data_IF_461034490937
#
_entry.id   IF_461034490937
#
_cell.length_a   1.000
_cell.length_b   1.000
_cell.length_c   1.000
_cell.angle_alpha   90.00
_cell.angle_beta   90.00
_cell.angle_gamma   90.00
#
_symmetry.space_group_name_H-M   'P 1'
#
loop_
_entity.id
_entity.type
_entity.pdbx_description
1 polymer ?
#
# COMPACT_ATOMS: atom_id res chain seq x y z
N UNK A 1 8.10 -15.26 3.73
CA UNK A 1 7.39 -13.79 4.08
C UNK A 1 7.11 -15.16 5.44
N UNK A 2 7.49 -14.18 6.68
CA UNK A 2 6.56 -14.89 7.71
C UNK A 2 4.97 -15.17 8.21
N UNK A 3 4.62 -16.01 8.96
CA UNK A 3 3.27 -16.08 9.05
C UNK A 3 2.45 -14.34 9.58
N UNK A 4 3.31 -13.97 9.98
CA UNK A 4 2.81 -12.83 10.96
C UNK A 4 3.04 -11.45 10.17
N UNK A 5 3.29 -11.27 9.17
CA UNK A 5 3.57 -10.45 8.75
C UNK A 5 2.86 -10.81 6.96
N UNK A 6 2.48 -12.12 7.42
CA UNK A 6 1.52 -12.20 5.99
C UNK A 6 -0.19 -11.26 6.71
N UNK A 7 -0.18 -12.11 7.71
CA UNK A 7 -1.65 -11.96 8.41
C UNK A 7 -1.80 -10.23 8.22
N UNK A 8 -0.78 -9.85 8.24
CA UNK A 8 -0.49 -8.05 8.52
C UNK A 8 -0.89 -7.60 7.30
N UNK A 9 -0.28 -8.06 6.21
CA UNK A 9 -0.93 -7.70 4.70
C UNK A 9 -1.84 -8.32 4.38
N UNK A 10 -2.56 -9.30 4.53
CA UNK A 10 -3.58 -9.41 4.00
C UNK A 10 -4.99 -8.67 5.13
N UNK A 11 -4.82 -8.33 6.46
CA UNK A 11 -5.86 -7.33 6.98
C UNK A 11 -5.21 -5.54 6.41
N UNK A 12 -3.85 -5.06 5.91
CA UNK A 12 -3.95 -4.26 5.59
C UNK A 12 -4.74 -3.97 4.03
N UNK A 13 -4.67 -5.09 3.51
CA UNK A 13 -5.64 -5.23 1.76
C UNK A 13 -6.70 -5.45 2.05
N UNK A 14 -7.25 -6.20 3.22
CA UNK A 14 -8.79 -5.74 3.32
C UNK A 14 -9.40 -4.64 3.90
N UNK A 15 -8.42 -4.14 4.48
CA UNK A 15 -9.17 -2.63 5.12
C UNK A 15 -9.14 -1.81 3.61
N UNK A 16 -7.89 -1.33 3.16
CA UNK A 16 -7.89 -1.01 1.79
C UNK A 16 -9.44 -1.01 0.69
N UNK A 17 -9.23 -2.29 1.10
CA UNK A 17 -10.31 -2.89 -0.25
C UNK A 17 -11.74 -2.52 0.55
N UNK A 18 -12.22 -2.32 1.63
CA UNK A 18 -13.34 -2.06 1.94
C UNK A 18 -13.55 -0.71 2.07
N UNK A 19 -12.68 0.56 2.51
CA UNK A 19 -12.23 1.81 2.49
C UNK A 19 -12.65 2.64 0.81
N UNK A 20 -12.00 2.16 0.32
CA UNK A 20 -11.34 2.64 -0.95
C UNK A 20 -11.41 1.71 -2.47
N UNK A 21 -11.44 2.50 -3.89
CA UNK A 21 -11.91 1.44 -4.59
C UNK A 21 -10.51 1.45 -5.89
N UNK A 22 -9.56 0.68 -4.59
CA UNK A 22 -8.03 0.71 -5.28
C UNK A 22 -8.32 0.06 -6.46
N UNK A 23 -7.29 0.14 -7.59
CA UNK A 23 -7.02 -0.22 -8.73
C UNK A 23 -6.01 -1.54 -8.34
N UNK A 24 -4.88 -1.00 -7.80
CA UNK A 24 -3.53 -1.85 -7.04
C UNK A 24 -3.41 -1.65 -5.35
N UNK A 25 -3.01 -2.57 -5.41
CA UNK A 25 -1.84 -2.25 -4.17
C UNK A 25 -0.64 -3.25 -3.86
N UNK A 26 0.94 -2.83 -3.70
CA UNK A 26 1.61 -2.96 -3.46
C UNK A 26 2.56 -3.04 -2.44
N UNK A 27 3.10 -3.95 -2.25
CA UNK A 27 4.36 -3.66 -1.16
C UNK A 27 5.22 -3.55 -1.54
N UNK A 28 6.11 -2.43 -1.33
CA UNK A 28 7.79 -1.78 -1.14
C UNK A 28 8.34 -1.49 -0.32
N UNK A 29 9.74 -1.73 -0.97
CA UNK A 29 10.46 -1.12 0.79
C UNK A 29 11.20 -2.48 1.33
N UNK A 30 11.55 -2.80 2.52
CA UNK A 30 12.41 -3.97 2.93
C UNK A 30 11.73 -4.91 2.75
N UNK A 31 10.60 -5.16 3.52
CA UNK A 31 9.40 -6.64 3.50
C UNK A 31 9.55 -7.21 1.98
N UNK A 32 9.65 -6.26 0.75
CA UNK A 32 9.40 -6.84 -0.26
C UNK A 32 11.13 -6.93 -1.10
N UNK A 33 11.81 -6.24 -0.58
CA UNK A 33 12.91 -6.80 -0.97
C UNK A 33 13.75 -8.18 -0.27
N UNK A 34 13.42 -8.12 0.50
CA UNK A 34 14.47 -9.12 1.69
C UNK A 34 14.92 -9.25 2.82
N UNK A 35 15.21 -7.68 3.05
CA UNK A 35 15.81 -7.05 3.78
C UNK A 35 15.42 -6.32 5.11
N UNK A 36 14.29 -6.81 5.61
CA UNK A 36 13.70 -6.05 7.13
C UNK A 36 14.65 -6.75 8.15
N UNK A 37 14.29 -5.54 9.06
CA UNK A 37 14.75 -5.82 10.47
C UNK A 37 13.53 -5.19 11.32
N UNK A 38 14.11 -5.31 12.81
CA UNK A 38 12.57 -5.13 13.48
C UNK A 38 11.99 -3.68 13.75
N UNK A 39 13.01 -2.82 13.52
CA UNK A 39 12.64 -1.43 12.80
C UNK A 39 12.25 -1.27 11.90
N UNK A 40 11.69 -2.01 10.98
CA UNK A 40 11.51 -1.88 9.63
C UNK A 40 9.78 -1.83 9.27
N UNK A 41 9.17 -0.77 9.04
CA UNK A 41 8.02 -0.68 8.81
C UNK A 41 7.48 -1.30 7.16
N UNK A 42 6.27 -1.59 6.98
CA UNK A 42 5.56 -2.07 5.78
C UNK A 42 5.12 -0.44 5.09
N UNK A 43 5.45 -1.09 4.16
CA UNK A 43 5.81 -0.06 2.78
C UNK A 43 4.78 -0.46 1.87
N UNK A 44 3.50 0.30 1.52
CA UNK A 44 2.17 0.57 0.97
C UNK A 44 2.19 1.46 -0.12
N UNK A 45 1.92 1.09 -1.06
CA UNK A 45 1.77 2.15 -2.19
C UNK A 45 -0.23 1.45 -2.81
N UNK A 46 -0.84 2.02 -2.61
CA UNK A 46 -2.15 1.75 -3.22
C UNK A 46 -2.51 2.90 -3.94
N UNK A 47 -2.95 2.78 -5.49
CA UNK A 47 -3.05 3.42 -6.94
C UNK A 47 -4.40 3.27 -6.74
N UNK A 48 -5.24 4.55 -6.88
CA UNK A 48 -6.51 4.41 -6.78
C UNK A 48 -6.94 5.03 -8.22
N UNK A 49 -8.26 5.22 -8.86
CA UNK A 49 -9.09 5.69 -10.18
C UNK A 49 -9.00 7.03 -9.87
N UNK A 50 -8.57 7.59 -11.55
CA UNK A 50 -8.52 9.05 -11.54
C UNK A 50 -10.18 9.42 -11.11
N UNK A 51 -10.45 10.98 -10.42
CA UNK A 51 -11.16 11.18 -9.95
C UNK A 51 -11.50 10.99 -9.28
N UNK A 52 -11.04 9.88 -7.66
CA UNK A 52 -11.42 9.72 -6.39
C UNK A 52 -11.19 10.77 -5.65
N UNK A 53 -11.95 10.86 -5.18
CA UNK A 53 -12.14 11.92 -3.68
C UNK A 53 -10.40 12.43 -2.94
N UNK A 54 -10.55 13.01 -1.99
CA UNK A 54 -9.32 13.84 -1.60
C UNK A 54 -8.57 12.80 -1.33
N UNK A 55 -7.17 11.94 -1.21
CA UNK A 55 -6.49 11.23 -0.35
C UNK A 55 -6.51 11.23 0.43
N UNK A 56 -6.21 12.04 1.37
CA UNK A 56 -6.20 12.32 2.95
C UNK A 56 -7.43 12.05 3.39
N UNK A 57 -8.22 11.88 3.11
CA UNK A 57 -10.20 11.52 3.57
C UNK A 57 -9.54 10.04 3.34
N UNK A 58 -9.41 9.25 2.38
CA UNK A 58 -9.20 7.98 2.05
C UNK A 58 -8.38 7.03 2.90
N UNK A 59 -7.21 8.21 3.11
CA UNK A 59 -6.06 7.28 3.95
C UNK A 59 -6.74 7.42 5.53
N UNK A 60 -7.46 8.04 6.26
CA UNK A 60 -8.29 8.20 7.00
C UNK A 60 -8.96 6.96 7.33
N UNK A 61 -9.89 6.83 6.41
CA UNK A 61 -10.61 5.90 6.16
C UNK A 61 -10.22 4.65 6.31
N UNK A 62 -9.10 4.22 5.65
CA UNK A 62 -8.17 2.73 5.90
C UNK A 62 -7.94 2.63 7.13
N UNK A 63 -7.22 3.73 7.61
CA UNK A 63 -6.61 3.45 9.02
C UNK A 63 -7.73 3.06 9.65
N UNK A 64 -9.01 3.48 10.01
CA UNK A 64 -10.47 3.31 10.44
C UNK A 64 -10.63 1.48 10.49
N UNK A 65 -10.20 1.37 9.27
CA UNK A 65 -11.15 0.09 9.11
C UNK A 65 -9.70 -0.85 9.88
N UNK A 66 -8.64 -0.74 9.48
CA UNK A 66 -7.35 -1.30 10.23
C UNK A 66 -7.23 -1.37 11.58
N UNK A 67 -7.71 -0.37 11.93
CA UNK A 67 -7.87 -0.01 13.07
C UNK A 67 -8.79 -0.94 14.51
N UNK A 68 -9.71 -1.17 13.78
CA UNK A 68 -10.94 -2.17 14.15
C UNK A 68 -10.54 -2.83 13.99
N UNK A 69 -9.64 -3.77 12.95
CA UNK A 69 -8.68 -5.34 13.21
C UNK A 69 -7.84 -5.80 13.92
N UNK A 70 -7.23 -4.69 14.12
CA UNK A 70 -6.06 -5.21 15.06
C UNK A 70 -5.30 -3.37 15.62
N UNK A 71 -4.98 -4.00 17.09
CA UNK A 71 -4.73 -2.86 17.19
C UNK A 71 -3.38 -1.88 16.81
N UNK A 72 -2.69 -2.43 16.15
CA UNK A 72 -1.55 -1.45 15.71
C UNK A 72 -0.47 -2.49 14.93
N UNK A 73 -0.24 -1.77 13.70
CA UNK A 73 0.60 -2.06 12.32
C UNK A 73 1.68 -1.33 11.99
N UNK A 74 3.04 -1.53 12.39
CA UNK A 74 3.68 -0.01 11.96
C UNK A 74 3.81 0.24 10.31
N UNK A 75 2.98 0.69 9.79
CA UNK A 75 2.35 1.20 8.49
C UNK A 75 2.94 2.30 8.02
N UNK A 76 3.69 2.48 6.71
CA UNK A 76 3.95 3.55 6.08
C UNK A 76 2.75 3.40 4.48
N UNK A 77 2.69 4.28 4.42
CA UNK A 77 0.93 4.09 2.87
C UNK A 77 0.97 5.37 2.58
N UNK A 78 1.63 5.08 0.95
CA UNK A 78 1.10 6.27 -0.43
C UNK A 78 -0.04 5.87 -0.63
N UNK A 79 -0.67 6.60 -1.20
CA UNK A 79 -1.89 6.74 -2.19
C UNK A 79 -1.39 7.46 -3.35
N UNK A 80 -1.67 7.04 -4.64
CA UNK A 80 -1.68 7.66 -5.45
C UNK A 80 -2.57 7.57 -6.83
N UNK A 81 -3.49 8.59 -7.45
CA UNK A 81 -3.56 8.59 -8.45
C UNK A 81 -3.50 7.85 -10.09
N UNK A 82 -3.98 6.57 -10.74
CA UNK A 82 -4.02 6.16 -11.57
C UNK A 82 -2.76 6.31 -12.54
N UNK A 83 -3.28 7.88 -12.84
CA UNK A 83 -2.62 8.48 -13.93
C UNK A 83 -1.46 9.28 -13.65
N UNK A 84 -1.16 9.42 -12.36
CA UNK A 84 0.34 10.17 -11.98
C UNK A 84 1.02 9.18 -11.78
N UNK A 85 0.69 8.02 -11.29
CA UNK A 85 0.76 6.74 -10.72
C UNK A 85 1.56 6.05 -12.00
N UNK A 86 1.00 6.43 -13.29
CA UNK A 86 1.56 5.73 -14.17
C UNK A 86 2.60 6.09 -15.39
N UNK A 87 2.40 8.10 -14.94
CA UNK A 87 3.09 9.06 -15.29
C UNK A 87 4.34 8.94 -14.47
N UNK A 88 4.52 9.06 -13.49
CA UNK A 88 5.87 8.79 -12.86
C UNK A 88 6.51 7.83 -12.82
N UNK A 89 5.75 6.65 -12.66
CA UNK A 89 6.74 5.39 -13.20
C UNK A 89 7.41 5.45 -14.10
N UNK A 90 7.53 6.02 -14.82
CA UNK A 90 8.43 6.14 -16.35
C UNK A 90 9.79 6.98 -15.94
N UNK A 91 9.95 7.75 -14.67
CA UNK A 91 11.07 8.84 -14.66
C UNK A 91 11.81 8.53 -13.15
N UNK A 92 12.32 9.23 -12.66
CA UNK A 92 13.61 8.45 -11.44
C UNK A 92 12.80 8.70 -10.08
N UNK A 93 11.67 7.99 -9.75
CA UNK A 93 10.69 8.28 -8.76
C UNK A 93 10.68 7.00 -7.95
N UNK A 94 9.72 7.21 -6.96
CA UNK A 94 9.37 6.06 -6.43
C UNK A 94 8.55 5.26 -6.53
N UNK A 95 7.46 5.50 -7.40
CA UNK A 95 6.40 4.83 -8.58
C UNK A 95 7.30 4.19 -9.27
N UNK A 96 8.28 4.46 -10.21
CA UNK A 96 9.51 3.30 -10.64
C UNK A 96 9.35 2.22 -9.88
N UNK A 97 9.93 2.50 -8.46
CA UNK A 97 10.53 1.21 -7.96
C UNK A 97 9.85 0.33 -7.46
N UNK A 98 8.14 1.03 -6.77
CA UNK A 98 7.03 0.61 -6.48
C UNK A 98 6.70 -0.45 -7.66
N UNK A 99 7.05 -0.06 -9.19
CA UNK A 99 6.36 -0.89 -10.55
C UNK A 99 7.26 -2.31 -10.57
N UNK A 100 8.38 -1.75 -10.63
CA UNK A 100 9.72 -2.78 -10.67
C UNK A 100 9.93 -3.56 -10.14
N UNK A 101 9.69 -3.52 -8.54
CA UNK A 101 10.52 -3.86 -7.50
C UNK A 101 9.64 -4.50 -6.64
N UNK A 102 8.21 -3.79 -6.71
CA UNK A 102 6.98 -4.17 -5.18
C UNK A 102 6.65 -5.18 -5.75
N UNK A 103 6.35 -5.82 -4.66
CA UNK A 103 5.14 -7.28 -5.04
C UNK A 103 3.72 -6.88 -4.96
N UNK A 104 2.89 -7.08 -5.79
CA UNK A 104 1.58 -6.78 -6.39
C UNK A 104 0.84 -7.80 -5.23
N UNK A 105 -0.14 -7.05 -4.23
CA UNK A 105 -0.91 -7.21 -3.04
C UNK A 105 -2.36 -7.38 -3.87
N UNK A 106 -2.80 -6.92 -4.76
CA UNK A 106 -4.04 -6.76 -5.65
C UNK A 106 -3.78 -6.01 -6.93
N UNK A 107 -4.72 -6.48 -7.23
CA UNK A 107 -4.83 -5.94 -9.10
C UNK A 107 -3.73 -6.81 -9.86
N UNK A 108 -3.66 -6.31 -11.15
CA UNK A 108 -3.59 -6.98 -12.17
C UNK A 108 -2.35 -7.52 -11.96
#
# INVERSE_FOLDING_TARGET
MDAKIQNDLDLIKESVLQAVPAEAIYLFGSYAYGTPNEESDIDIYVVLPDGTAELGELFGDILMFLRKKKKRIDLDMKLGHSSVFNRRKNGPTLERVVAQKGIILYGL
#
